data_IF_552208134630
#
_entry.id   IF_552208134630
#
_cell.length_a   1.000
_cell.length_b   1.000
_cell.length_c   1.000
_cell.angle_alpha   90.00
_cell.angle_beta   90.00
_cell.angle_gamma   90.00
#
_symmetry.space_group_name_H-M   'P 1'
#
loop_
_entity.id
_entity.type
_entity.pdbx_description
1 polymer ?
#
# COMPACT_ATOMS: atom_id res chain seq x y z
N UNK A 1 -4.89 32.10 2.26
CA UNK A 1 -4.14 30.58 2.85
C UNK A 1 -5.51 30.04 3.38
N UNK A 2 -5.68 28.91 3.14
CA UNK A 2 -6.88 28.10 3.76
C UNK A 2 -5.96 26.86 5.03
N UNK A 3 -6.76 27.25 5.73
CA UNK A 3 -6.26 26.08 6.70
C UNK A 3 -6.95 24.69 6.45
N UNK A 4 -5.86 24.05 6.27
CA UNK A 4 -5.92 22.56 6.10
C UNK A 4 -5.26 21.64 6.98
N UNK A 5 -5.81 21.71 7.87
CA UNK A 5 -5.53 20.26 8.81
C UNK A 5 -5.14 21.17 10.30
N UNK A 6 -6.31 20.90 10.87
CA UNK A 6 -5.32 21.38 12.95
C UNK A 6 -5.35 20.10 13.62
N UNK A 7 -5.09 18.97 13.21
CA UNK A 7 -5.34 17.53 14.11
C UNK A 7 -3.57 17.41 13.87
N UNK A 8 -3.36 16.33 15.26
CA UNK A 8 -1.94 16.12 14.92
C UNK A 8 -1.72 14.93 13.64
N UNK A 9 -1.04 14.62 13.32
CA UNK A 9 -0.48 13.85 12.52
C UNK A 9 -0.87 12.29 12.78
N UNK A 10 -0.50 11.80 14.34
CA UNK A 10 -1.00 10.65 14.87
C UNK A 10 -2.65 10.57 14.86
N UNK A 11 -3.87 11.66 14.80
CA UNK A 11 -4.86 11.74 14.14
C UNK A 11 -4.98 11.28 12.58
N UNK A 12 -4.13 11.57 11.91
CA UNK A 12 -4.41 11.69 10.15
C UNK A 12 -4.10 10.49 9.79
N UNK A 13 -2.75 9.85 10.31
CA UNK A 13 -2.02 8.10 9.50
C UNK A 13 -1.93 7.65 10.25
N UNK A 14 -2.82 6.81 10.10
CA UNK A 14 -3.02 5.53 11.36
C UNK A 14 -1.30 4.85 11.10
N UNK A 15 -0.77 4.00 12.06
CA UNK A 15 -0.24 2.99 11.58
C UNK A 15 -0.15 2.05 11.09
N UNK A 16 1.02 1.78 9.89
CA UNK A 16 1.01 0.79 9.02
C UNK A 16 0.14 -0.70 9.70
N UNK A 17 -0.62 -0.91 8.16
CA UNK A 17 -0.90 -2.48 8.54
C UNK A 17 -1.02 -2.87 7.06
N UNK A 18 -0.92 -4.22 6.31
CA UNK A 18 -1.46 -4.97 5.67
C UNK A 18 -2.46 -5.32 5.71
N UNK A 19 -3.11 -6.14 4.75
CA UNK A 19 -3.91 -7.31 4.62
C UNK A 19 -3.75 -8.38 3.88
N UNK A 20 -2.17 -7.78 3.24
CA UNK A 20 -1.94 -8.64 1.73
C UNK A 20 -2.28 -8.59 1.02
N UNK A 21 -2.98 -9.49 -0.05
CA UNK A 21 -2.96 -9.23 -1.25
C UNK A 21 -4.79 -9.14 -1.73
N UNK A 22 -4.83 -8.79 -0.52
CA UNK A 22 -6.61 -7.76 -0.60
C UNK A 22 -7.76 -8.72 -1.41
N UNK A 23 -7.79 -9.04 -2.25
CA UNK A 23 -8.76 -9.60 -2.83
C UNK A 23 -8.17 -10.78 -3.14
N UNK A 24 -7.17 -10.66 -3.55
CA UNK A 24 -6.56 -12.13 -4.05
C UNK A 24 -5.74 -12.86 -2.95
N UNK A 25 -5.90 -14.27 -3.56
CA UNK A 25 -5.24 -15.12 -2.70
C UNK A 25 -3.14 -14.59 -1.97
N UNK A 26 -2.80 -14.61 -0.68
CA UNK A 26 -1.49 -14.25 -1.06
C UNK A 26 -0.40 -15.56 -1.28
N UNK A 27 -1.02 -16.36 -2.06
CA UNK A 27 -0.25 -17.63 -2.77
C UNK A 27 -0.89 -18.48 -3.53
N UNK A 28 -0.49 -19.48 -3.73
CA UNK A 28 -0.92 -20.92 -4.09
C UNK A 28 -1.40 -21.62 -2.81
N UNK A 29 -2.65 -22.72 -3.35
CA UNK A 29 -2.66 -23.95 -2.25
C UNK A 29 -1.15 -24.56 -1.29
N UNK A 30 -0.57 -24.88 -2.60
CA UNK A 30 0.71 -25.66 -2.24
C UNK A 30 2.25 -24.71 -1.26
N UNK A 31 2.32 -23.10 -1.88
CA UNK A 31 2.57 -22.13 -1.02
C UNK A 31 1.73 -21.00 -1.03
N UNK A 32 1.13 -21.33 0.36
CA UNK A 32 0.22 -19.53 0.87
C UNK A 32 0.77 -18.69 0.86
N UNK A 33 1.88 -18.32 1.18
CA UNK A 33 2.45 -16.88 0.92
C UNK A 33 3.63 -16.67 0.06
N UNK A 34 3.26 -17.40 -0.93
CA UNK A 34 4.67 -17.22 -2.67
C UNK A 34 4.73 -15.73 -3.05
N UNK A 35 3.70 -15.06 -2.70
CA UNK A 35 3.40 -13.35 -3.11
C UNK A 35 3.59 -12.69 -2.44
N UNK A 36 2.84 -12.88 -0.98
CA UNK A 36 2.51 -12.10 -0.13
C UNK A 36 3.49 -11.15 -0.01
N UNK A 37 4.65 -10.96 0.38
CA UNK A 37 6.05 -10.46 0.31
C UNK A 37 5.36 -8.85 -1.18
N UNK A 38 5.49 -9.46 -2.16
CA UNK A 38 4.95 -8.15 -3.37
C UNK A 38 3.66 -7.47 -2.88
N UNK A 39 2.52 -7.66 -2.38
CA UNK A 39 1.41 -6.86 -2.01
C UNK A 39 2.28 -6.17 -0.68
N UNK A 40 2.69 -7.46 0.58
CA UNK A 40 2.67 -6.45 1.59
C UNK A 40 4.00 -4.93 1.15
N UNK A 41 4.70 -4.76 -0.10
CA UNK A 41 5.72 -3.70 -0.31
C UNK A 41 4.56 -2.84 -1.03
N UNK A 42 3.85 -3.31 -1.79
CA UNK A 42 2.73 -2.79 -2.81
C UNK A 42 2.08 -1.97 -1.62
N UNK A 43 1.35 -2.52 -0.55
CA UNK A 43 0.07 -2.15 1.10
C UNK A 43 1.57 -0.52 1.34
N UNK A 44 2.74 -1.18 1.37
CA UNK A 44 2.98 -0.31 2.20
C UNK A 44 3.22 1.39 1.70
N UNK A 45 3.15 1.38 -0.08
CA UNK A 45 3.57 2.35 -0.74
C UNK A 45 2.03 3.14 -0.74
N UNK A 46 0.85 1.85 -0.86
CA UNK A 46 -0.06 2.54 -1.04
C UNK A 46 -0.91 3.25 0.36
N UNK A 47 -0.97 2.88 1.10
CA UNK A 47 -1.23 3.04 2.73
C UNK A 47 -0.40 4.92 2.54
N UNK A 48 0.69 4.60 2.42
CA UNK A 48 1.78 6.33 2.70
C UNK A 48 0.61 7.18 1.52
N UNK A 49 0.41 6.63 0.35
CA UNK A 49 0.20 7.32 -0.66
C UNK A 49 1.04 8.46 -1.49
N UNK A 50 1.05 9.46 -2.05
CA UNK A 50 1.50 10.78 -3.09
C UNK A 50 0.89 10.49 -4.32
N UNK A 51 2.02 11.19 -4.90
CA UNK A 51 1.40 11.72 -6.37
C UNK A 51 0.78 10.37 -7.15
N UNK A 52 0.08 10.83 -8.42
CA UNK A 52 -0.03 9.85 -9.29
C UNK A 52 0.84 9.09 -9.65
N UNK A 53 2.55 9.75 -9.84
CA UNK A 53 3.49 9.06 -10.55
C UNK A 53 4.12 8.22 -9.39
N UNK A 54 3.88 8.21 -8.40
CA UNK A 54 4.78 7.39 -7.13
C UNK A 54 3.61 5.90 -7.25
N UNK A 55 2.26 6.13 -7.52
CA UNK A 55 1.36 5.19 -7.59
C UNK A 55 1.85 4.21 -8.88
N UNK A 56 1.88 4.85 -9.48
CA UNK A 56 2.26 4.18 -11.01
C UNK A 56 3.63 3.54 -11.35
N UNK A 57 4.86 4.02 -10.47
CA UNK A 57 5.96 3.33 -9.61
C UNK A 57 5.49 1.91 -8.73
N UNK A 58 4.66 2.37 -7.87
CA UNK A 58 4.36 1.39 -7.07
C UNK A 58 3.84 0.08 -8.05
N UNK A 59 2.55 0.35 -8.57
CA UNK A 59 1.90 -0.55 -8.94
C UNK A 59 2.73 -1.59 -10.38
N UNK A 60 3.81 -0.73 -10.77
CA UNK A 60 4.90 -1.61 -12.24
C UNK A 60 5.81 -2.14 -10.84
N UNK A 61 6.00 -2.04 -9.56
CA UNK A 61 7.06 -2.44 -8.94
C UNK A 61 6.53 -3.75 -8.56
N UNK A 62 5.23 -3.53 -7.81
CA UNK A 62 4.26 -4.78 -7.74
C UNK A 62 4.48 -6.03 -9.15
N UNK A 63 4.19 -5.50 -10.26
CA UNK A 63 3.96 -6.52 -11.19
C UNK A 63 5.41 -6.59 -11.58
N UNK A 64 6.38 -6.16 -11.53
CA UNK A 64 7.73 -6.50 -11.63
C UNK A 64 8.10 -7.89 -10.33
N UNK A 65 7.88 -7.31 -9.14
CA UNK A 65 8.21 -8.43 -8.10
C UNK A 65 7.36 -9.89 -8.62
N UNK A 66 5.75 -9.77 -8.80
CA UNK A 66 4.66 -10.85 -9.47
C UNK A 66 5.22 -11.35 -10.40
N UNK A 67 6.10 -11.00 -11.46
CA UNK A 67 6.53 -11.76 -12.08
C UNK A 67 7.85 -12.43 -11.94
N UNK A 68 9.29 -11.76 -10.87
CA UNK A 68 10.34 -12.58 -10.81
C UNK A 68 9.74 -13.66 -9.41
N UNK A 69 8.47 -13.63 -9.06
CA UNK A 69 8.30 -14.35 -7.66
C UNK A 69 7.72 -15.43 -8.05
N UNK A 70 6.84 -15.27 -8.79
CA UNK A 70 5.74 -16.57 -9.58
C UNK A 70 5.78 -16.45 -10.79
N UNK A 71 4.59 -15.42 -11.60
CA UNK A 71 4.22 -15.47 -13.14
C UNK A 71 4.07 -14.39 -13.57
N UNK A 72 4.26 -14.48 -14.93
CA UNK A 72 4.47 -12.87 -15.51
C UNK A 72 2.91 -12.55 -16.27
N UNK A 73 1.85 -13.85 -16.09
CA UNK A 73 0.31 -13.66 -16.01
C UNK A 73 -0.21 -13.74 -15.10
N UNK A 74 -0.23 -13.92 -13.95
CA UNK A 74 -0.08 -13.10 -12.66
C UNK A 74 0.09 -11.69 -12.41
N UNK A 75 1.31 -11.47 -12.39
CA UNK A 75 1.77 -10.20 -12.77
C UNK A 75 0.92 -9.29 -13.73
N UNK A 76 1.00 -9.54 -14.54
CA UNK A 76 -0.35 -8.48 -15.63
C UNK A 76 -1.50 -8.34 -15.07
N UNK A 77 -2.09 -9.67 -14.73
CA UNK A 77 -3.72 -9.44 -14.01
C UNK A 77 -3.96 -8.89 -12.76
N UNK A 78 -2.53 -8.56 -11.88
CA UNK A 78 -3.11 -8.47 -10.62
C UNK A 78 -2.49 -6.47 -10.92
N UNK A 79 -1.62 -6.19 -11.86
CA UNK A 79 -1.57 -4.83 -12.07
C UNK A 79 -2.81 -4.10 -12.58
N UNK A 80 -2.90 -5.01 -13.42
CA UNK A 80 -4.42 -4.59 -14.34
C UNK A 80 -5.79 -3.93 -12.76
N UNK A 81 -5.71 -4.81 -11.92
CA UNK A 81 -6.43 -5.03 -11.31
C UNK A 81 -6.36 -3.39 -10.31
N UNK A 82 -4.75 -3.20 -9.51
CA UNK A 82 -4.81 -2.19 -8.84
C UNK A 82 -4.74 -0.79 -9.60
N UNK A 83 -4.35 -0.73 -10.70
CA UNK A 83 -4.63 0.12 -11.39
C UNK A 83 -6.09 0.91 -11.92
N UNK A 84 -7.49 -0.32 -11.91
CA UNK A 84 -8.52 0.03 -11.55
C UNK A 84 -8.78 0.43 -10.45
N UNK A 85 -9.00 -0.13 -9.51
CA UNK A 85 -9.41 -0.60 -8.66
C UNK A 85 -8.81 -0.48 -7.19
N UNK A 86 -7.41 -0.02 -6.94
CA UNK A 86 -6.66 1.06 -6.43
C UNK A 86 -6.66 2.36 -6.61
N UNK A 87 -7.24 2.91 -6.90
CA UNK A 87 -7.73 4.77 -7.25
C UNK A 87 -8.11 5.16 -5.74
N UNK A 88 -7.77 6.07 -5.54
CA UNK A 88 -7.99 7.01 -4.29
C UNK A 88 -9.57 7.10 -3.82
N UNK A 89 -10.28 7.16 -5.41
CA UNK A 89 -11.43 7.92 -5.48
C UNK A 89 -12.73 6.65 -5.00
N UNK A 90 -12.18 5.45 -5.02
CA UNK A 90 -13.13 4.22 -4.82
C UNK A 90 -13.07 3.88 -3.01
N UNK A 91 -14.40 3.32 -3.06
CA UNK A 91 -14.96 2.66 -1.73
C UNK A 91 -13.76 1.43 -0.82
N UNK A 92 -12.67 1.23 -1.80
CA UNK A 92 -12.14 0.17 -1.00
C UNK A 92 -10.59 0.08 0.21
N UNK A 93 -10.66 -1.04 0.77
CA UNK A 93 -9.90 -0.64 2.47
C UNK A 93 -8.20 -0.71 1.74
N UNK A 94 -8.13 -0.86 0.31
CA UNK A 94 -6.72 -0.44 0.14
C UNK A 94 -6.65 0.27 -1.00
N UNK A 95 -7.59 1.32 -1.29
CA UNK A 95 -7.23 2.56 -2.08
C UNK A 95 -5.87 2.97 -1.88
N UNK A 96 -5.63 3.92 -2.86
CA UNK A 96 -4.30 4.56 -2.36
C UNK A 96 -4.68 5.89 -1.64
N UNK A 97 -3.45 5.92 -0.68
CA UNK A 97 -3.80 6.62 0.26
C UNK A 97 -4.78 5.88 1.49
N UNK A 98 -5.05 4.82 1.94
CA UNK A 98 -5.80 4.08 3.00
C UNK A 98 -5.42 4.21 4.21
N UNK A 99 -3.90 4.41 4.80
CA UNK A 99 -3.03 4.67 5.83
C UNK A 99 -4.26 6.35 6.16
N UNK A 100 -4.78 7.16 5.74
CA UNK A 100 -4.93 8.32 5.89
C UNK A 100 -6.42 8.25 6.73
N UNK A 101 -7.03 8.91 7.51
CA UNK A 101 -8.30 9.22 7.92
C UNK A 101 -9.36 9.92 6.92
N UNK A 102 -8.75 10.49 5.80
CA UNK A 102 -9.52 11.15 4.76
C UNK A 102 -9.13 10.95 3.52
N UNK A 103 -9.77 11.46 2.39
CA UNK A 103 -9.74 11.22 1.22
C UNK A 103 -8.45 12.12 1.04
N UNK A 104 -7.59 11.39 0.95
CA UNK A 104 -6.36 11.92 0.35
C UNK A 104 -5.75 12.72 -1.26
N UNK A 105 -6.65 12.09 -1.76
CA UNK A 105 -6.38 11.83 -3.52
C UNK A 105 -4.79 11.84 -3.76
N UNK A 106 -4.40 12.72 -4.39
CA UNK A 106 -2.84 12.56 -5.27
C UNK A 106 -2.00 13.51 -4.57
N UNK A 107 -2.63 13.86 -3.35
CA UNK A 107 -1.42 15.12 -2.37
C UNK A 107 0.17 14.39 -2.74
N UNK A 108 1.07 15.47 -2.76
CA UNK A 108 2.35 15.02 -2.54
C UNK A 108 2.66 14.96 -1.11
N UNK A 109 3.52 13.94 -0.13
CA UNK A 109 3.63 14.35 0.90
C UNK A 109 4.59 15.04 1.50
N UNK A 110 4.36 16.25 2.28
CA UNK A 110 5.11 16.90 3.00
C UNK A 110 6.30 16.38 3.58
N UNK A 111 7.59 17.17 4.12
CA UNK A 111 8.83 16.22 4.85
C UNK A 111 8.15 16.00 6.10
N UNK A 112 7.40 16.71 7.10
CA UNK A 112 7.10 16.52 8.34
C UNK A 112 5.94 15.17 7.97
N UNK A 113 5.44 14.82 7.01
CA UNK A 113 4.35 13.63 6.95
C UNK A 113 5.25 12.45 6.47
N UNK A 114 5.92 12.91 5.44
CA UNK A 114 7.22 11.77 5.16
C UNK A 114 7.72 10.84 6.50
N UNK A 115 8.51 11.96 6.76
CA UNK A 115 8.88 11.70 8.54
C UNK A 115 8.29 10.70 9.47
N UNK A 116 7.13 11.43 9.87
CA UNK A 116 6.08 10.96 10.45
C UNK A 116 5.57 9.46 10.04
N UNK A 117 5.64 9.03 8.78
CA UNK A 117 5.13 8.07 7.42
C UNK A 117 6.30 6.95 7.82
N UNK A 118 7.73 7.53 8.03
CA UNK A 118 8.47 6.34 8.20
C UNK A 118 9.06 5.99 9.57
N UNK A 119 7.91 6.89 10.59
CA UNK A 119 7.95 6.61 12.00
C UNK A 119 7.01 5.30 12.57
N UNK A 120 5.41 5.53 12.10
CA UNK A 120 4.90 5.01 11.89
C UNK A 120 4.87 3.66 10.97
N UNK A 121 5.91 3.14 10.27
CA UNK A 121 6.52 2.20 9.06
C UNK A 121 6.83 0.98 9.66
N UNK A 122 6.87 -0.47 9.11
CA UNK A 122 7.98 -1.35 9.25
C UNK A 122 9.31 -0.99 9.64
N UNK A 123 10.30 -1.27 10.69
CA UNK A 123 11.93 -0.61 10.68
C UNK A 123 12.28 -1.96 10.13
N UNK A 124 13.43 -1.90 10.10
CA UNK A 124 14.81 -2.79 9.14
C UNK A 124 14.47 -3.73 10.19
N UNK A 125 14.51 -5.44 9.85
CA UNK A 125 14.65 -6.44 10.47
C UNK A 125 13.70 -6.73 11.66
N UNK A 126 12.75 -6.59 11.19
CA UNK A 126 11.26 -6.27 11.74
C UNK A 126 10.23 -7.68 10.67
N UNK A 127 10.08 -8.21 11.41
CA UNK A 127 9.03 -9.47 10.56
C UNK A 127 7.31 -8.91 9.79
N UNK A 128 7.58 -9.04 9.08
CA UNK A 128 5.82 -8.77 8.25
C UNK A 128 4.90 -9.01 8.90
N UNK A 129 4.84 -10.35 9.81
CA UNK A 129 3.78 -10.97 10.16
C UNK A 129 2.85 -10.26 11.27
N UNK A 130 4.06 -9.35 12.08
CA UNK A 130 3.73 -8.13 12.88
C UNK A 130 2.70 -6.67 12.51
N UNK A 131 2.59 -6.77 11.08
CA UNK A 131 1.54 -6.02 10.33
C UNK A 131 0.78 -6.59 9.36
N UNK A 132 0.50 -7.87 9.31
CA UNK A 132 -0.85 -8.09 8.89
C UNK A 132 -1.63 -8.29 9.53
N UNK A 133 -2.89 -7.78 9.24
CA UNK A 133 -4.18 -8.21 9.55
C UNK A 133 -4.41 -9.53 9.48
N UNK A 134 -4.68 -9.90 10.95
CA UNK A 134 -5.04 -11.65 11.05
C UNK A 134 -6.64 -12.03 10.33
N UNK A 135 -6.56 -12.82 9.47
CA UNK A 135 -7.81 -12.93 8.32
C UNK A 135 -8.51 -14.36 9.10
#
# INVERSE_FOLDING_TARGET
MSDFSSAPLSKQLNPFMSDGCSAWPDGTQAKPKAWLKCCFNHDLAYWRGGTEKERDIADDSLKVCLRDTFSNTLAILMYMGVRFWGKPNYKTSYRWGFGWNYDRGYLPLSEEELKFSKEVSPKKGESMDKYLIKK
#
